data_IF_984664258794
#
_entry.id   IF_984664258794
#
_cell.length_a   1.000
_cell.length_b   1.000
_cell.length_c   1.000
_cell.angle_alpha   90.00
_cell.angle_beta   90.00
_cell.angle_gamma   90.00
#
_symmetry.space_group_name_H-M   'P 1'
#
loop_
_entity.id
_entity.type
_entity.pdbx_description
1 polymer ?
#
# COMPACT_ATOMS: atom_id res chain seq x y z
N UNK A 1 20.64 -1.32 -2.56
CA UNK A 1 19.80 -1.36 -3.76
C UNK A 1 19.02 -0.10 -4.15
N UNK A 2 19.75 0.83 -4.99
CA UNK A 2 18.80 1.91 -5.31
C UNK A 2 18.36 1.50 -6.36
N UNK A 3 16.54 1.74 -6.07
CA UNK A 3 15.81 1.84 -7.24
C UNK A 3 15.95 2.79 -8.11
N UNK A 4 16.83 2.32 -8.84
CA UNK A 4 16.52 3.65 -10.43
C UNK A 4 15.53 4.05 -10.89
N UNK A 5 14.81 5.12 -10.66
CA UNK A 5 13.22 5.65 -10.95
C UNK A 5 13.26 5.83 -12.47
N UNK A 6 14.56 6.10 -12.78
CA UNK A 6 14.95 6.85 -14.16
C UNK A 6 15.72 6.31 -15.14
N UNK A 7 16.06 5.19 -15.10
CA UNK A 7 16.72 4.00 -16.02
C UNK A 7 15.27 3.91 -17.42
N UNK A 8 15.96 4.33 -18.11
CA UNK A 8 15.54 4.06 -19.72
C UNK A 8 13.95 4.62 -19.58
N UNK A 9 13.26 6.03 -19.16
CA UNK A 9 11.74 5.98 -19.11
C UNK A 9 11.90 7.81 -19.27
N UNK A 10 10.61 8.07 -20.11
CA UNK A 10 10.08 9.63 -20.37
C UNK A 10 9.99 9.87 -18.98
N UNK A 11 10.87 11.21 -18.50
CA UNK A 11 10.75 12.07 -17.20
C UNK A 11 9.68 12.79 -17.26
N UNK A 12 8.80 12.66 -16.43
CA UNK A 12 7.34 13.55 -16.15
C UNK A 12 7.53 14.38 -14.76
N UNK A 13 8.21 15.95 -15.22
CA UNK A 13 7.76 16.83 -14.59
C UNK A 13 6.47 16.98 -13.39
N UNK A 14 5.97 17.16 -12.62
CA UNK A 14 5.02 17.70 -12.14
C UNK A 14 5.42 17.88 -10.19
N UNK A 15 3.88 18.51 -9.78
CA UNK A 15 3.79 18.17 -8.12
C UNK A 15 3.33 16.75 -7.73
N UNK A 16 4.43 16.41 -7.09
CA UNK A 16 4.25 14.92 -6.00
C UNK A 16 3.25 14.84 -5.36
N UNK A 17 2.44 14.11 -5.16
CA UNK A 17 1.19 14.04 -4.33
C UNK A 17 1.13 13.90 -2.97
N UNK A 18 2.38 13.49 -2.64
CA UNK A 18 2.72 13.23 -1.51
C UNK A 18 3.32 14.66 -0.87
N UNK A 19 4.49 14.63 -1.19
CA UNK A 19 4.79 16.17 -0.37
C UNK A 19 4.54 17.27 -0.95
N UNK A 20 4.03 17.61 -2.03
CA UNK A 20 3.71 18.50 -2.71
C UNK A 20 4.25 19.00 -3.80
N UNK A 21 5.32 18.68 -3.77
CA UNK A 21 6.93 19.69 -4.69
C UNK A 21 6.53 19.23 -6.01
N UNK A 22 7.38 20.41 -6.63
CA UNK A 22 7.53 19.94 -7.56
C UNK A 22 8.53 19.47 -8.12
N UNK A 23 8.55 18.29 -8.62
CA UNK A 23 10.01 17.04 -9.05
C UNK A 23 9.64 16.10 -10.26
N UNK A 24 10.94 15.83 -10.40
CA UNK A 24 10.78 14.68 -11.42
C UNK A 24 10.14 13.33 -10.64
N UNK A 25 8.67 12.94 -11.38
CA UNK A 25 7.51 12.25 -11.03
C UNK A 25 8.25 10.81 -11.60
N UNK A 26 8.07 9.57 -10.62
CA UNK A 26 8.68 8.35 -10.74
C UNK A 26 6.98 7.66 -11.11
N UNK A 27 7.18 6.86 -12.13
CA UNK A 27 6.39 5.53 -12.65
C UNK A 27 6.09 4.76 -11.42
N UNK A 28 4.97 5.21 -10.23
CA UNK A 28 4.53 4.78 -9.08
C UNK A 28 3.54 3.86 -9.44
N UNK A 29 3.68 2.52 -8.18
CA UNK A 29 2.63 1.15 -8.21
C UNK A 29 1.56 2.01 -7.51
N UNK A 30 0.28 1.67 -7.76
CA UNK A 30 -1.11 1.11 -6.97
C UNK A 30 -0.61 0.57 -5.43
N UNK A 31 -0.24 -0.69 -5.69
CA UNK A 31 0.38 -1.78 -5.17
C UNK A 31 1.70 -1.67 -5.11
N UNK A 32 3.20 -1.68 -4.16
CA UNK A 32 3.98 -1.52 -4.36
C UNK A 32 4.81 -2.86 -5.27
N UNK A 33 5.68 -2.74 -6.44
CA UNK A 33 6.09 -3.91 -7.34
C UNK A 33 6.12 -4.98 -6.82
N UNK A 34 6.73 -5.31 -5.70
CA UNK A 34 7.39 -6.53 -4.96
C UNK A 34 5.86 -7.17 -4.80
N UNK A 35 5.07 -6.56 -4.30
CA UNK A 35 3.43 -7.12 -4.07
C UNK A 35 3.36 -8.25 -5.27
N UNK A 36 3.29 -7.59 -6.72
CA UNK A 36 3.18 -7.87 -7.78
C UNK A 36 3.92 -9.09 -8.13
N UNK A 37 5.29 -8.94 -7.83
CA UNK A 37 6.07 -9.95 -8.21
C UNK A 37 5.88 -11.13 -7.09
N UNK A 38 5.72 -11.67 -5.66
CA UNK A 38 4.91 -11.87 -5.05
C UNK A 38 3.70 -13.14 -5.29
N UNK A 39 2.93 -12.07 -5.51
CA UNK A 39 1.51 -13.16 -6.66
C UNK A 39 1.98 -13.71 -7.00
N UNK A 40 2.77 -13.49 -8.45
CA UNK A 40 3.73 -14.43 -9.63
C UNK A 40 3.58 -15.21 -9.17
N UNK A 41 4.55 -15.38 -8.43
CA UNK A 41 5.38 -16.31 -7.81
C UNK A 41 4.97 -17.58 -7.05
N UNK A 42 3.54 -17.50 -6.43
CA UNK A 42 2.74 -18.21 -6.10
C UNK A 42 1.67 -19.30 -6.99
N UNK A 43 2.19 -18.80 -8.41
CA UNK A 43 1.19 -19.45 -9.63
C UNK A 43 -0.49 -18.86 -10.03
N UNK A 44 -0.22 -17.64 -8.91
CA UNK A 44 -1.82 -17.24 -9.29
C UNK A 44 -1.79 -16.10 -9.99
N UNK A 45 -2.41 -15.81 -11.01
CA UNK A 45 -2.84 -15.21 -11.54
C UNK A 45 -3.60 -13.68 -10.98
N UNK A 46 -2.82 -12.16 -11.49
CA UNK A 46 -4.04 -11.04 -10.62
C UNK A 46 -5.63 -10.95 -11.44
N UNK A 47 -6.17 -11.50 -10.75
CA UNK A 47 -7.48 -11.00 -11.30
C UNK A 47 -8.37 -9.69 -11.64
N UNK A 48 -8.12 -9.34 -12.84
CA UNK A 48 -9.20 -8.09 -12.80
C UNK A 48 -10.53 -8.14 -12.57
N UNK A 49 -11.69 -7.46 -11.99
CA UNK A 49 -13.00 -7.87 -11.71
C UNK A 49 -13.37 -6.31 -12.22
N UNK A 50 -14.21 -6.87 -13.11
CA UNK A 50 -14.65 -5.01 -13.78
C UNK A 50 -16.53 -5.63 -13.60
N UNK A 51 -17.65 -4.57 -13.61
CA UNK A 51 -19.01 -5.30 -13.73
C UNK A 51 -19.26 -5.98 -14.94
N UNK A 52 -18.56 -6.08 -15.73
CA UNK A 52 -18.90 -6.78 -17.07
C UNK A 52 -17.79 -8.11 -17.76
N UNK A 53 -16.23 -8.44 -16.31
CA UNK A 53 -15.58 -9.05 -16.85
C UNK A 53 -14.98 -9.34 -15.41
N UNK A 54 -14.70 -10.83 -15.85
CA UNK A 54 -13.65 -11.44 -14.69
C UNK A 54 -12.31 -12.08 -15.80
N UNK A 55 -11.30 -11.18 -15.63
CA UNK A 55 -10.02 -11.63 -16.39
C UNK A 55 -8.75 -12.10 -15.46
N UNK A 56 -7.99 -12.90 -15.97
CA UNK A 56 -6.51 -13.21 -15.37
C UNK A 56 -5.84 -12.09 -16.32
N UNK A 57 -5.00 -11.13 -15.74
CA UNK A 57 -4.20 -10.34 -16.20
C UNK A 57 -2.64 -10.02 -15.53
N UNK A 58 -1.37 -9.88 -16.08
CA UNK A 58 -0.41 -9.33 -16.26
C UNK A 58 -0.06 -7.60 -15.74
N UNK A 59 -0.82 -7.41 -16.00
CA UNK A 59 -0.56 -6.09 -15.31
C UNK A 59 -0.99 -4.83 -14.06
N UNK A 60 0.28 -4.36 -13.87
CA UNK A 60 0.40 -3.54 -12.87
C UNK A 60 -0.11 -2.43 -13.29
N UNK A 61 -0.93 -1.39 -12.23
CA UNK A 61 -1.23 -0.50 -11.87
C UNK A 61 0.15 0.78 -11.67
N UNK A 62 -0.06 1.74 -13.00
CA UNK A 62 1.16 2.13 -12.53
C UNK A 62 0.94 4.18 -12.81
N UNK A 63 1.43 4.53 -12.52
CA UNK A 63 1.18 6.29 -12.87
C UNK A 63 2.44 7.04 -12.03
N UNK A 64 2.71 8.46 -13.12
CA UNK A 64 3.54 9.03 -12.25
C UNK A 64 3.08 10.12 -11.33
N UNK A 65 3.11 9.92 -10.40
CA UNK A 65 2.13 9.92 -8.63
C UNK A 65 3.68 10.73 -7.50
N UNK A 66 4.88 9.89 -7.71
CA UNK A 66 5.11 10.48 -6.80
C UNK A 66 7.19 10.93 -7.02
N UNK A 67 7.42 11.57 -6.34
CA UNK A 67 8.75 11.92 -6.30
C UNK A 67 10.16 11.14 -5.82
N UNK A 68 11.14 10.48 -6.24
CA UNK A 68 11.89 9.42 -5.74
C UNK A 68 12.06 9.15 -4.09
N UNK A 69 11.92 10.71 -3.65
CA UNK A 69 12.45 10.81 -2.21
C UNK A 69 10.74 9.99 -1.54
N UNK A 70 9.75 10.18 -1.98
CA UNK A 70 8.57 10.05 -1.75
C UNK A 70 8.15 8.34 -1.88
N UNK A 71 8.66 7.97 -2.64
CA UNK A 71 9.21 6.46 -2.98
C UNK A 71 9.50 5.45 -2.11
N UNK A 72 10.73 6.20 -2.27
CA UNK A 72 11.69 5.87 -1.21
C UNK A 72 11.16 5.46 0.40
N UNK A 73 10.46 6.47 0.72
CA UNK A 73 9.69 6.81 2.51
C UNK A 73 8.62 6.12 2.15
N UNK A 74 7.80 5.52 0.91
CA UNK A 74 6.76 4.37 1.12
C UNK A 74 7.62 2.94 1.49
N UNK A 75 8.68 2.99 0.53
CA UNK A 75 9.07 1.57 0.34
C UNK A 75 10.07 1.01 1.60
N UNK A 76 10.90 2.17 2.27
CA UNK A 76 11.27 1.91 3.90
C UNK A 76 10.49 2.13 4.92
N UNK A 77 9.38 2.65 5.26
CA UNK A 77 8.22 2.90 5.88
C UNK A 77 7.21 1.39 6.44
N UNK A 78 7.16 1.15 5.43
CA UNK A 78 5.97 -0.27 5.28
C UNK A 78 6.10 -1.20 4.05
N UNK A 79 6.24 -0.96 2.93
CA UNK A 79 6.62 -1.62 1.85
C UNK A 79 7.20 -3.04 1.90
N UNK A 80 8.70 -2.78 2.41
CA UNK A 80 10.03 -3.76 2.70
C UNK A 80 9.18 -4.79 3.80
N UNK A 81 8.38 -3.91 4.83
CA UNK A 81 8.47 -5.35 5.85
C UNK A 81 7.07 -5.65 5.63
N UNK A 82 5.92 -5.05 5.13
CA UNK A 82 4.65 -5.93 4.81
C UNK A 82 5.39 -7.42 3.69
N UNK A 83 6.08 -6.97 2.83
CA UNK A 83 6.58 -7.72 1.35
C UNK A 83 7.44 -8.70 2.30
N UNK A 84 8.36 -9.25 3.31
CA UNK A 84 8.92 -9.84 4.38
C UNK A 84 7.76 -11.25 5.25
N UNK A 85 6.64 -10.39 4.60
CA UNK A 85 5.68 -11.49 6.02
C UNK A 85 5.21 -12.43 4.84
N UNK A 86 5.48 -12.50 3.79
CA UNK A 86 5.26 -13.26 2.52
C UNK A 86 6.17 -14.67 2.43
N UNK A 87 5.88 -15.63 2.70
CA UNK A 87 6.79 -17.08 2.86
C UNK A 87 7.13 -16.84 1.64
N UNK A 88 8.41 -17.80 1.26
CA UNK A 88 9.03 -18.49 0.09
C UNK A 88 8.00 -19.21 -0.64
N UNK A 89 7.73 -19.77 0.38
CA UNK A 89 6.33 -21.09 -0.23
C UNK A 89 4.81 -20.30 -0.62
N UNK A 90 4.71 -19.17 -0.38
CA UNK A 90 3.90 -18.34 -0.88
C UNK A 90 2.91 -18.19 -0.09
N UNK A 91 3.13 -18.42 1.43
CA UNK A 91 2.01 -18.54 2.46
C UNK A 91 2.09 -16.90 2.94
N UNK A 92 1.37 -16.55 3.73
CA UNK A 92 1.30 -15.52 4.31
C UNK A 92 1.48 -15.54 5.73
N UNK A 93 2.63 -15.34 6.34
CA UNK A 93 2.99 -15.48 7.73
C UNK A 93 1.96 -15.14 8.78
N UNK A 94 1.57 -14.00 8.80
CA UNK A 94 0.76 -14.12 9.60
C UNK A 94 -0.62 -14.94 9.88
N UNK A 95 -0.82 -15.22 8.83
CA UNK A 95 -1.95 -16.26 8.87
C UNK A 95 -1.28 -17.98 9.55
N UNK A 96 -0.05 -17.97 9.31
CA UNK A 96 0.45 -19.65 10.19
C UNK A 96 0.74 -19.09 11.71
N UNK A 97 1.06 -17.72 12.07
CA UNK A 97 0.97 -17.32 13.17
C UNK A 97 -0.44 -17.34 14.10
N UNK A 98 -1.55 -16.88 13.14
CA UNK A 98 -2.37 -16.79 13.81
C UNK A 98 -3.22 -18.00 14.19
N UNK A 99 -3.12 -19.38 13.41
CA UNK A 99 -2.79 -20.78 13.47
C UNK A 99 -2.80 -21.20 14.56
N UNK A 100 -1.23 -20.93 15.28
CA UNK A 100 -0.39 -21.59 16.32
C UNK A 100 -0.62 -20.75 17.31
N UNK A 101 -1.38 -19.61 17.63
CA UNK A 101 -1.76 -18.58 18.59
C UNK A 101 -3.26 -18.42 19.48
N UNK A 102 -3.53 -18.60 20.63
CA UNK A 102 -4.46 -18.28 21.06
C UNK A 102 -5.28 -17.58 20.54
N UNK A 103 -6.29 -17.14 20.34
CA UNK A 103 -7.16 -16.08 19.85
C UNK A 103 -7.72 -15.43 21.18
N UNK A 104 -7.27 -13.86 20.83
CA UNK A 104 -7.52 -12.85 22.01
C UNK A 104 -9.23 -12.83 22.42
N UNK A 105 -9.49 -12.68 21.33
CA UNK A 105 -11.59 -13.29 21.52
C UNK A 105 -12.02 -13.45 20.18
N UNK A 106 -12.94 -15.05 20.33
CA UNK A 106 -13.82 -14.92 19.44
C UNK A 106 -15.48 -14.13 19.83
N UNK A 107 -15.97 -13.96 18.19
CA UNK A 107 -17.13 -13.28 18.18
C UNK A 107 -17.72 -13.81 17.07
N UNK A 108 -18.23 -14.87 16.93
CA UNK A 108 -19.08 -16.10 15.72
C UNK A 108 -18.24 -16.20 14.97
N UNK A 109 -17.52 -16.10 13.61
CA UNK A 109 -17.20 -16.49 12.87
C UNK A 109 -15.65 -16.00 12.92
N UNK A 110 -15.62 -14.93 13.47
CA UNK A 110 -14.46 -13.74 13.40
C UNK A 110 -13.59 -13.97 14.86
N UNK A 111 -12.72 -14.02 14.38
CA UNK A 111 -11.52 -14.08 15.82
C UNK A 111 -10.57 -13.09 15.74
N UNK A 112 -10.20 -12.15 16.60
CA UNK A 112 -9.44 -11.06 17.02
C UNK A 112 -8.12 -11.89 17.64
N UNK A 113 -6.77 -10.95 16.88
CA UNK A 113 -5.61 -11.70 17.56
C UNK A 113 -5.13 -10.16 18.08
N UNK A 114 -4.17 -10.00 18.63
CA UNK A 114 -3.22 -8.73 18.99
C UNK A 114 -1.53 -9.04 18.61
N UNK A 115 -1.28 -7.81 17.48
CA UNK A 115 -0.24 -8.25 16.65
C UNK A 115 0.71 -8.69 17.36
N UNK A 116 0.90 -7.83 18.93
CA UNK A 116 2.56 -7.99 19.73
C UNK A 116 2.29 -9.60 20.16
N UNK A 117 1.35 -10.25 20.16
CA UNK A 117 1.27 -11.39 20.50
C UNK A 117 1.94 -12.30 19.63
N UNK A 118 1.64 -12.14 18.37
CA UNK A 118 2.38 -12.63 16.97
C UNK A 118 3.57 -12.33 16.50
N UNK A 119 4.42 -11.17 17.44
CA UNK A 119 5.05 -10.62 16.93
C UNK A 119 5.69 -9.86 15.73
N UNK A 120 4.21 -9.02 15.66
CA UNK A 120 4.38 -7.97 14.32
C UNK A 120 4.28 -6.64 14.85
N UNK A 121 4.83 -6.11 13.83
CA UNK A 121 4.61 -4.66 13.74
C UNK A 121 3.56 -4.02 13.05
N UNK A 122 2.57 -3.74 14.25
CA UNK A 122 1.45 -3.30 13.60
C UNK A 122 1.75 -1.84 13.13
N UNK A 123 2.38 -1.01 13.51
CA UNK A 123 2.92 0.20 13.74
C UNK A 123 3.31 0.42 11.83
N UNK A 124 4.07 -0.48 11.64
CA UNK A 124 4.73 -0.55 10.21
C UNK A 124 3.68 -1.08 9.41
N UNK A 125 2.92 -1.80 9.61
CA UNK A 125 1.73 -2.82 8.54
C UNK A 125 0.89 -1.68 8.63
N UNK A 126 0.45 -1.54 9.85
CA UNK A 126 -0.58 0.20 9.64
C UNK A 126 -0.28 1.68 8.50
N UNK A 127 1.14 1.61 8.94
CA UNK A 127 1.66 3.06 7.44
C UNK A 127 1.83 2.03 5.96
N UNK A 128 1.68 0.75 5.88
CA UNK A 128 1.51 0.31 4.45
C UNK A 128 0.43 0.23 4.17
N UNK A 129 -0.80 -0.11 5.18
CA UNK A 129 -2.14 -0.33 4.77
C UNK A 129 -2.42 0.81 4.45
N UNK A 130 -2.63 1.85 5.42
CA UNK A 130 -2.70 3.48 5.09
C UNK A 130 -1.76 3.75 3.59
N UNK A 131 -1.00 4.02 3.57
CA UNK A 131 -0.26 4.24 1.72
C UNK A 131 -0.93 3.64 0.64
N UNK A 132 -1.46 2.30 0.96
CA UNK A 132 -2.45 1.60 -0.17
C UNK A 132 -3.58 2.32 -0.43
N UNK A 133 -4.56 2.57 0.98
CA UNK A 133 -5.21 3.37 1.13
C UNK A 133 -5.39 5.09 0.66
N UNK A 134 -4.99 5.58 0.96
CA UNK A 134 -4.39 6.68 0.59
C UNK A 134 -3.50 6.99 -0.95
N UNK A 135 -3.22 5.77 -1.76
CA UNK A 135 -3.07 5.48 -3.80
C UNK A 135 -4.35 5.86 -3.91
N UNK A 136 -5.57 4.77 -3.23
CA UNK A 136 -6.99 4.44 -3.81
C UNK A 136 -7.57 6.29 -3.91
N UNK A 137 -7.23 7.28 -3.15
CA UNK A 137 -7.54 8.26 -3.41
C UNK A 137 -7.54 8.94 -4.85
N UNK A 138 -6.50 8.36 -5.34
CA UNK A 138 -6.09 8.73 -7.02
C UNK A 138 -6.60 8.04 -7.82
N UNK A 139 -7.06 8.64 -9.14
CA UNK A 139 -7.37 8.04 -10.20
C UNK A 139 -6.11 7.12 -10.96
N UNK A 140 -6.33 6.14 -11.14
CA UNK A 140 -5.01 5.59 -11.78
C UNK A 140 -4.94 4.80 -13.80
N UNK A 141 -4.79 4.98 -14.18
CA UNK A 141 -5.01 4.31 -15.52
C UNK A 141 -5.11 2.47 -15.57
N UNK A 142 -5.94 2.45 -16.34
CA UNK A 142 -6.41 0.98 -15.94
C UNK A 142 -6.24 0.34 -17.43
N UNK A 143 -6.80 -1.14 -17.23
CA UNK A 143 -6.86 -1.56 -18.52
C UNK A 143 -7.86 -1.41 -19.95
N UNK A 144 -7.48 -1.13 -20.94
CA UNK A 144 -8.43 -0.78 -21.67
C UNK A 144 -9.01 0.72 -21.51
N UNK A 145 -8.28 1.56 -21.15
CA UNK A 145 -8.75 2.85 -21.34
C UNK A 145 -9.93 3.20 -19.66
N UNK A 146 -10.15 2.55 -19.18
CA UNK A 146 -10.84 2.07 -17.58
C UNK A 146 -9.58 2.61 -16.94
N UNK A 147 -10.28 3.48 -15.71
CA UNK A 147 -9.38 3.59 -14.46
C UNK A 147 -9.78 3.13 -13.45
N UNK A 148 -8.80 3.08 -12.09
CA UNK A 148 -9.20 2.32 -10.92
C UNK A 148 -8.92 3.71 -9.79
N UNK A 149 -9.31 3.57 -8.49
CA UNK A 149 -8.95 4.09 -7.11
C UNK A 149 -10.29 5.58 -7.03
N UNK A 150 -9.82 6.90 -7.00
CA UNK A 150 -10.62 7.51 -6.58
C UNK A 150 -11.59 7.56 -5.65
N UNK A 151 -10.85 7.10 -4.58
CA UNK A 151 -11.52 6.56 -2.78
C UNK A 151 -11.49 8.13 -2.13
N UNK A 152 -13.18 8.63 -1.90
CA UNK A 152 -13.03 9.63 -1.18
C UNK A 152 -12.69 9.56 0.82
N UNK A 153 -12.01 9.89 0.70
CA UNK A 153 -11.50 9.57 2.37
C UNK A 153 -12.09 11.17 3.23
N UNK A 154 -13.05 12.00 2.99
CA UNK A 154 -13.59 13.25 3.39
C UNK A 154 -12.65 13.97 4.43
N UNK A 155 -12.75 14.23 5.47
CA UNK A 155 -11.90 15.09 6.36
C UNK A 155 -10.88 13.72 6.64
N UNK A 156 -10.55 12.73 6.55
CA UNK A 156 -9.28 12.11 6.81
C UNK A 156 -8.42 11.91 5.98
N UNK A 157 -8.68 12.52 4.48
CA UNK A 157 -7.67 12.35 3.37
C UNK A 157 -6.30 13.27 3.36
N UNK A 158 -6.33 14.66 4.20
CA UNK A 158 -5.38 15.42 4.18
C UNK A 158 -4.42 14.83 5.99
N UNK A 159 -5.22 14.66 6.72
CA UNK A 159 -4.48 13.62 8.01
C UNK A 159 -3.53 12.81 7.79
N UNK A 160 -4.37 11.34 6.89
CA UNK A 160 -4.00 10.62 6.28
C UNK A 160 -2.16 11.17 5.29
N UNK A 161 -2.46 11.79 4.48
CA UNK A 161 -1.43 11.98 3.75
C UNK A 161 -0.03 12.93 4.30
N UNK A 162 -0.36 14.07 5.49
CA UNK A 162 0.51 14.33 5.93
C UNK A 162 0.93 13.45 6.84
N UNK A 163 0.30 12.09 7.89
CA UNK A 163 1.35 11.35 8.30
C UNK A 163 1.96 10.20 7.78
N UNK A 164 1.32 10.04 6.02
CA UNK A 164 2.12 9.67 5.51
C UNK A 164 3.47 9.90 4.73
N UNK A 165 3.52 11.18 5.10
CA UNK A 165 4.70 12.17 4.39
C UNK A 165 5.81 12.46 5.65
N UNK A 166 4.92 12.43 6.86
CA UNK A 166 5.89 12.50 8.04
C UNK A 166 5.87 13.42 9.18
N UNK A 167 4.45 14.24 8.53
CA UNK A 167 4.41 14.97 9.62
C UNK A 167 3.58 14.48 10.95
N UNK A 168 4.28 15.19 12.00
CA UNK A 168 3.83 14.26 13.62
C UNK A 168 1.75 14.90 13.73
N UNK A 169 1.25 13.72 14.10
CA UNK A 169 0.05 13.74 14.23
C UNK A 169 -0.57 14.78 15.45
N UNK A 170 -0.61 15.68 15.66
CA UNK A 170 -0.57 16.67 16.98
C UNK A 170 -2.07 15.91 16.98
N UNK A 171 -1.64 15.35 18.34
CA UNK A 171 -2.86 14.54 18.91
C UNK A 171 -3.81 16.05 19.87
N UNK A 172 -4.95 16.28 18.74
CA UNK A 172 -6.23 17.02 19.25
C UNK A 172 -6.53 16.17 21.01
N UNK A 173 -6.23 16.30 22.03
CA UNK A 173 -6.47 16.51 23.12
C UNK A 173 -8.02 16.84 23.19
N UNK A 174 -9.23 16.43 22.55
CA UNK A 174 -10.51 16.62 23.09
C UNK A 174 -10.79 16.78 24.43
N UNK A 175 -10.44 18.60 24.95
CA UNK A 175 -10.71 18.17 26.52
C UNK A 175 -12.20 18.65 26.10
N UNK A 176 -12.70 17.38 27.07
CA UNK A 176 -14.64 17.37 27.27
C UNK A 176 -14.59 18.09 28.77
N UNK A 177 -15.31 19.43 28.10
CA UNK A 177 -15.74 20.15 29.42
C UNK A 177 -17.26 19.94 29.72
#
# INVERSE_FOLDING_TARGET
MQDNCFIGKTVKRGSCKLCLEEADLCNSHYLGRRMYSLIRKLGDRIIMLSPSRIMPTDMQITDYLLCSTCEQKFSNRGEKYATSLVNRGGSFMPLDLMEKCGTMRTQGAESLYRARDLGLDAATLGYYALSVVWRGTHVWPAFRGTTVGGLQLGIHGEPIRAFLDGAEVSRRTSSSR
#
